data_IF_343419614912
#
_entry.id   IF_343419614912
#
_cell.length_a   1.000
_cell.length_b   1.000
_cell.length_c   1.000
_cell.angle_alpha   90.00
_cell.angle_beta   90.00
_cell.angle_gamma   90.00
#
_symmetry.space_group_name_H-M   'P 1'
#
loop_
_entity.id
_entity.type
_entity.pdbx_description
1 polymer ?
#
# COMPACT_ATOMS: atom_id res chain seq x y z
N UNK A 1 21.79 -30.16 -2.24
CA UNK A 1 20.68 -30.67 -2.02
C UNK A 1 19.65 -29.62 -1.42
N UNK A 2 19.42 -28.91 -0.80
CA UNK A 2 18.61 -27.92 -0.12
C UNK A 2 17.73 -27.33 -1.49
N UNK A 3 18.51 -26.45 -2.19
CA UNK A 3 18.28 -25.76 -3.34
C UNK A 3 17.62 -27.04 -4.68
N UNK A 4 18.01 -27.84 -4.56
CA UNK A 4 17.32 -29.08 -5.61
C UNK A 4 15.83 -29.39 -4.76
N UNK A 5 15.68 -29.61 -3.31
CA UNK A 5 14.55 -29.73 -2.94
C UNK A 5 13.59 -28.90 -2.93
N UNK A 6 14.20 -27.41 -2.51
CA UNK A 6 13.19 -25.94 -3.25
C UNK A 6 12.53 -26.36 -4.41
N UNK A 7 13.74 -26.37 -5.17
CA UNK A 7 13.14 -26.39 -7.16
C UNK A 7 11.88 -27.38 -6.90
N UNK A 8 11.69 -28.98 -6.60
CA UNK A 8 11.41 -29.75 -6.47
C UNK A 8 9.73 -29.78 -6.23
N UNK A 9 9.48 -28.73 -5.02
CA UNK A 9 9.27 -28.62 -4.47
C UNK A 9 7.69 -27.66 -4.77
N UNK A 10 9.05 -26.50 -4.96
CA UNK A 10 8.16 -24.75 -5.80
C UNK A 10 7.45 -25.24 -7.04
N UNK A 11 8.09 -26.35 -8.10
CA UNK A 11 7.77 -26.99 -9.31
C UNK A 11 6.22 -28.16 -8.94
N UNK A 12 6.55 -28.69 -7.46
CA UNK A 12 5.19 -29.49 -7.61
C UNK A 12 3.83 -28.05 -7.23
N UNK A 13 3.97 -27.73 -6.46
CA UNK A 13 2.95 -26.38 -6.05
C UNK A 13 2.52 -25.64 -6.93
N UNK A 14 3.32 -25.21 -8.11
CA UNK A 14 3.22 -24.43 -8.85
C UNK A 14 2.06 -25.45 -10.08
N UNK A 15 2.79 -26.28 -10.16
CA UNK A 15 1.83 -27.19 -10.78
C UNK A 15 0.40 -27.94 -10.63
N UNK A 16 0.76 -27.99 -9.40
CA UNK A 16 -1.14 -28.30 -8.42
C UNK A 16 -1.91 -26.61 -8.05
N UNK A 17 -1.01 -25.76 -7.84
CA UNK A 17 -1.86 -24.43 -8.31
C UNK A 17 -2.18 -23.72 -9.16
N UNK A 18 -1.25 -24.46 -10.64
CA UNK A 18 -1.53 -23.94 -11.78
C UNK A 18 -3.26 -23.96 -12.71
N UNK A 19 -4.28 -24.87 -12.26
CA UNK A 19 -5.06 -25.00 -13.05
C UNK A 19 -6.16 -23.55 -12.02
N UNK A 20 -6.07 -23.45 -10.60
CA UNK A 20 -6.97 -22.58 -10.24
C UNK A 20 -6.02 -21.13 -10.40
N UNK A 21 -4.81 -21.02 -10.92
CA UNK A 21 -4.37 -19.76 -11.18
C UNK A 21 -4.97 -19.60 -12.56
N UNK A 22 -4.76 -20.17 -13.34
CA UNK A 22 -5.29 -19.98 -14.84
C UNK A 22 -7.19 -19.75 -14.50
N UNK A 23 -8.06 -20.41 -13.78
CA UNK A 23 -9.36 -20.12 -13.37
C UNK A 23 -9.62 -18.45 -13.37
N UNK A 24 -9.17 -18.35 -12.01
CA UNK A 24 -8.69 -16.70 -11.94
C UNK A 24 -7.94 -15.64 -12.90
N UNK A 25 -7.25 -16.59 -13.54
CA UNK A 25 -6.74 -15.22 -14.54
C UNK A 25 -7.67 -14.92 -15.55
N UNK A 26 -8.72 -16.22 -15.84
CA UNK A 26 -9.87 -15.98 -17.06
C UNK A 26 -10.71 -15.63 -16.39
N UNK A 27 -11.17 -15.48 -15.41
CA UNK A 27 -12.44 -14.80 -14.70
C UNK A 27 -11.65 -13.54 -14.48
N UNK A 28 -10.77 -12.61 -14.40
CA UNK A 28 -10.34 -11.23 -14.09
C UNK A 28 -9.78 -10.56 -15.32
N UNK A 29 -9.79 -10.97 -16.25
CA UNK A 29 -9.32 -11.04 -17.66
C UNK A 29 -7.76 -10.50 -17.68
N UNK A 30 -6.80 -9.60 -18.74
CA UNK A 30 -5.84 -9.01 -19.05
C UNK A 30 -4.53 -9.65 -18.78
N UNK A 31 -4.59 -10.78 -18.93
CA UNK A 31 -3.21 -11.88 -18.49
C UNK A 31 -2.76 -12.35 -19.98
N UNK A 32 -3.34 -12.52 -20.75
CA UNK A 32 -2.99 -13.07 -22.17
C UNK A 32 -1.41 -12.19 -23.28
N UNK A 33 -1.88 -10.69 -22.80
CA UNK A 33 -1.00 -9.61 -23.18
C UNK A 33 0.25 -9.89 -23.40
N UNK A 34 0.64 -10.31 -21.69
CA UNK A 34 1.93 -9.69 -21.14
C UNK A 34 2.07 -11.41 -20.23
N UNK A 35 1.43 -12.27 -20.76
CA UNK A 35 2.03 -13.89 -20.39
C UNK A 35 3.50 -14.39 -20.40
N UNK A 36 4.32 -14.24 -21.71
CA UNK A 36 5.50 -14.44 -21.45
C UNK A 36 6.10 -13.81 -20.84
N UNK A 37 6.14 -12.62 -20.58
CA UNK A 37 6.98 -11.86 -19.48
C UNK A 37 7.39 -13.17 -18.25
N UNK A 38 6.50 -13.81 -17.58
CA UNK A 38 6.13 -14.86 -16.46
C UNK A 38 7.92 -15.65 -16.67
N UNK A 39 7.85 -16.23 -17.98
CA UNK A 39 9.17 -17.05 -18.65
C UNK A 39 10.43 -16.25 -18.45
N UNK A 40 10.26 -14.90 -18.37
CA UNK A 40 11.12 -14.41 -19.01
C UNK A 40 11.49 -13.93 -20.07
N UNK A 41 10.31 -13.79 -20.81
CA UNK A 41 10.15 -13.61 -22.27
C UNK A 41 9.84 -12.51 -22.83
N UNK A 42 10.56 -11.17 -22.39
CA UNK A 42 9.83 -9.45 -22.91
C UNK A 42 9.20 -9.61 -24.64
N UNK A 43 8.92 -9.26 -25.02
CA UNK A 43 8.16 -8.02 -26.20
C UNK A 43 9.65 -7.56 -26.80
N UNK A 44 9.51 -7.78 -27.83
CA UNK A 44 11.03 -6.92 -28.58
C UNK A 44 11.09 -5.16 -28.31
N UNK A 45 9.91 -4.54 -28.28
CA UNK A 45 9.99 -3.49 -27.89
C UNK A 45 10.08 -3.25 -26.25
N UNK A 46 9.63 -3.92 -25.50
CA UNK A 46 10.60 -3.64 -24.19
C UNK A 46 12.00 -4.34 -23.97
N UNK A 47 12.69 -5.29 -25.01
CA UNK A 47 14.03 -4.74 -25.16
C UNK A 47 14.50 -4.32 -25.94
N UNK A 48 14.02 -3.87 -26.97
CA UNK A 48 14.74 -2.51 -27.23
C UNK A 48 14.50 -1.23 -26.02
N UNK A 49 13.63 -0.79 -25.37
CA UNK A 49 13.61 0.02 -24.38
C UNK A 49 14.84 -0.15 -23.57
N UNK A 50 15.33 -1.39 -22.87
CA UNK A 50 16.25 -1.87 -21.85
C UNK A 50 17.46 -1.81 -22.51
N UNK A 51 17.31 -1.90 -24.17
CA UNK A 51 18.96 -1.85 -24.77
C UNK A 51 19.41 -0.59 -25.06
N UNK A 52 18.35 0.17 -25.26
CA UNK A 52 18.29 1.60 -25.98
C UNK A 52 18.76 3.12 -24.56
N UNK A 53 19.45 4.03 -25.22
CA UNK A 53 19.24 4.71 -24.48
C UNK A 53 18.15 6.02 -24.89
N UNK A 54 17.97 6.85 -23.78
CA UNK A 54 16.92 7.87 -23.69
C UNK A 54 17.57 8.83 -24.67
N UNK A 55 17.64 8.87 -25.73
CA UNK A 55 17.51 10.12 -27.37
C UNK A 55 17.36 11.31 -26.58
N UNK A 56 17.82 11.71 -25.64
CA UNK A 56 17.92 13.38 -25.39
C UNK A 56 18.80 13.91 -26.49
N UNK A 57 18.03 13.72 -27.58
CA UNK A 57 18.59 15.10 -28.64
C UNK A 57 17.68 15.96 -28.30
N UNK A 58 18.53 17.27 -28.07
CA UNK A 58 18.02 18.22 -28.18
C UNK A 58 17.94 18.63 -29.21
N UNK A 59 17.12 19.27 -30.29
CA UNK A 59 16.48 20.01 -31.78
C UNK A 59 16.92 21.12 -31.93
N UNK A 60 18.39 20.83 -32.28
CA UNK A 60 19.45 21.77 -32.43
C UNK A 60 19.09 21.33 -34.12
N UNK A 61 18.34 22.68 -34.68
CA UNK A 61 18.50 22.95 -35.80
C UNK A 61 19.77 23.54 -36.18
N UNK A 62 20.60 23.12 -36.51
CA UNK A 62 22.10 23.53 -37.42
C UNK A 62 22.61 22.31 -38.34
N UNK A 63 22.96 21.81 -39.34
CA UNK A 63 24.18 21.26 -39.38
C UNK A 63 25.46 21.78 -39.30
N UNK A 64 26.68 21.68 -38.48
CA UNK A 64 28.12 22.13 -38.52
C UNK A 64 28.40 20.90 -39.74
N UNK A 65 29.28 20.72 -40.08
CA UNK A 65 30.54 19.89 -40.79
C UNK A 65 31.07 18.92 -39.49
N UNK A 66 30.69 17.30 -39.68
CA UNK A 66 31.14 16.37 -39.02
C UNK A 66 33.24 16.56 -39.26
N UNK A 67 34.17 16.40 -38.04
CA UNK A 67 35.14 16.05 -38.26
C UNK A 67 35.34 14.75 -38.60
N UNK A 68 36.31 14.39 -38.94
CA UNK A 68 36.79 12.38 -38.73
C UNK A 68 37.51 11.96 -37.88
N UNK A 69 37.22 12.04 -36.46
CA UNK A 69 37.34 11.39 -35.93
C UNK A 69 36.42 11.07 -34.62
N UNK A 70 35.26 10.08 -34.41
CA UNK A 70 34.59 9.69 -33.58
C UNK A 70 35.48 8.81 -32.13
N UNK A 71 35.91 9.58 -30.88
CA UNK A 71 36.12 9.42 -29.96
C UNK A 71 35.47 8.38 -29.90
N UNK A 72 35.65 7.05 -28.88
CA UNK A 72 34.23 6.01 -28.61
C UNK A 72 33.33 7.07 -27.70
N UNK A 73 32.10 7.24 -28.12
CA UNK A 73 30.84 7.83 -26.93
C UNK A 73 31.09 6.58 -25.64
N UNK A 74 32.06 6.93 -24.35
CA UNK A 74 31.53 6.25 -23.18
C UNK A 74 30.29 6.81 -22.93
N UNK A 75 29.43 5.81 -23.60
CA UNK A 75 27.63 5.74 -23.31
C UNK A 75 27.71 5.10 -21.87
N UNK A 76 27.85 5.94 -20.98
CA UNK A 76 27.46 6.12 -19.45
C UNK A 76 25.72 5.48 -19.34
N UNK A 77 25.76 4.01 -19.43
CA UNK A 77 24.36 3.37 -19.34
C UNK A 77 24.69 2.97 -17.74
N UNK A 78 23.44 4.10 -16.84
CA UNK A 78 23.25 3.64 -16.15
C UNK A 78 22.21 2.60 -15.81
N UNK A 79 22.65 1.39 -15.56
CA UNK A 79 21.50 0.73 -14.96
C UNK A 79 20.29 0.68 -14.27
N UNK A 80 18.69 0.10 -15.23
CA UNK A 80 18.13 0.54 -14.14
C UNK A 80 17.72 -0.08 -12.94
N UNK A 81 17.04 0.56 -11.98
CA UNK A 81 16.72 -0.08 -10.70
C UNK A 81 15.38 -1.24 -11.01
N UNK A 82 15.76 -1.97 -10.39
CA UNK A 82 14.27 -2.84 -10.43
C UNK A 82 13.37 -3.20 -8.94
N UNK A 83 12.57 -2.62 -9.12
CA UNK A 83 11.20 -2.68 -8.12
C UNK A 83 10.11 -4.17 -7.93
N UNK A 84 10.01 -4.59 -7.09
CA UNK A 84 8.93 -5.94 -7.46
C UNK A 84 7.82 -5.39 -6.22
N UNK A 85 7.01 -5.51 -6.60
CA UNK A 85 5.43 -5.29 -5.54
C UNK A 85 4.29 -6.40 -6.08
N UNK A 86 3.62 -6.78 -5.59
CA UNK A 86 2.57 -7.96 -5.94
C UNK A 86 1.07 -7.48 -6.04
N UNK A 87 1.16 -6.81 -4.53
CA UNK A 87 -0.65 -6.06 -4.27
C UNK A 87 -0.58 -4.88 -4.21
N UNK A 88 -1.71 -4.63 -4.99
CA UNK A 88 -2.38 -3.35 -4.88
C UNK A 88 -1.38 -2.03 -3.63
N UNK A 89 -1.62 -2.64 -2.51
CA UNK A 89 -0.96 -1.64 -1.30
C UNK A 89 0.63 -1.56 -1.47
N UNK A 90 1.26 -2.69 -1.68
CA UNK A 90 2.98 -2.85 -2.09
C UNK A 90 3.20 -1.93 -3.22
N UNK A 91 2.33 -2.28 -4.43
CA UNK A 91 2.35 -1.13 -5.83
C UNK A 91 2.03 0.03 -5.53
N UNK A 92 1.46 0.56 -4.49
CA UNK A 92 1.63 1.96 -3.98
C UNK A 92 2.60 2.50 -3.03
N UNK A 93 3.27 1.54 -2.20
CA UNK A 93 4.67 2.03 -1.07
C UNK A 93 5.58 1.91 -2.34
N UNK A 94 5.63 0.82 -3.27
CA UNK A 94 6.93 0.95 -4.34
C UNK A 94 6.59 2.20 -5.35
N UNK A 95 5.59 2.62 -5.84
CA UNK A 95 5.31 3.92 -6.53
C UNK A 95 5.65 5.57 -5.40
N UNK A 96 5.53 5.17 -4.72
CA UNK A 96 6.06 6.79 -3.63
C UNK A 96 7.38 6.98 -3.41
N UNK A 97 8.07 5.21 -3.40
CA UNK A 97 9.62 5.04 -3.02
C UNK A 97 9.96 5.55 -4.58
N UNK A 98 9.80 5.18 -5.95
CA UNK A 98 9.96 5.83 -7.03
C UNK A 98 9.92 7.03 -7.53
N UNK A 99 8.82 7.83 -6.31
CA UNK A 99 8.91 8.97 -6.52
C UNK A 99 9.91 9.98 -5.92
N UNK A 100 9.68 9.38 -4.56
CA UNK A 100 10.94 10.22 -3.60
C UNK A 100 12.49 10.04 -3.91
N UNK A 101 12.82 8.77 -4.85
CA UNK A 101 13.60 8.69 -5.58
C UNK A 101 13.98 9.51 -6.39
N UNK A 102 13.19 9.96 -7.70
CA UNK A 102 13.17 11.01 -8.71
C UNK A 102 13.21 12.17 -8.24
N UNK A 103 12.65 12.66 -7.20
CA UNK A 103 12.66 14.15 -6.41
C UNK A 103 14.27 13.92 -6.06
N UNK A 104 15.19 13.17 -6.10
CA UNK A 104 16.61 13.67 -5.22
C UNK A 104 17.55 12.75 -6.57
N UNK A 105 17.19 12.70 -7.92
CA UNK A 105 17.88 11.80 -8.79
C UNK A 105 16.74 11.78 -9.63
N UNK A 106 16.41 12.78 -10.90
CA UNK A 106 15.50 12.93 -11.90
C UNK A 106 16.18 11.90 -13.27
N UNK A 107 17.27 11.48 -13.18
CA UNK A 107 18.09 10.50 -13.89
C UNK A 107 17.53 8.89 -13.55
N UNK A 108 17.04 9.08 -12.54
CA UNK A 108 16.86 7.11 -12.04
C UNK A 108 15.76 6.58 -12.61
N UNK A 109 16.31 5.25 -13.55
CA UNK A 109 14.85 4.86 -13.96
C UNK A 109 14.86 2.80 -13.69
N UNK A 110 13.31 3.07 -13.64
CA UNK A 110 12.85 1.54 -13.05
C UNK A 110 12.53 0.88 -14.49
N UNK A 111 13.26 -0.68 -13.27
CA UNK A 111 11.71 -1.73 -13.71
C UNK A 111 11.20 -2.03 -13.06
N UNK A 112 9.81 -1.48 -13.21
CA UNK A 112 8.61 -2.19 -12.39
C UNK A 112 8.11 -3.24 -12.33
N UNK A 113 8.09 -4.35 -11.67
CA UNK A 113 7.70 -5.85 -11.66
C UNK A 113 6.65 -5.99 -10.85
N UNK A 114 5.78 -6.64 -11.58
CA UNK A 114 4.11 -7.43 -10.39
C UNK A 114 3.79 -8.64 -11.11
N UNK A 115 2.98 -9.53 -10.00
CA UNK A 115 2.32 -10.43 -10.86
C UNK A 115 0.95 -10.77 -10.45
N UNK A 116 0.59 -9.46 -10.46
CA UNK A 116 -1.46 -9.68 -10.11
C UNK A 116 -1.73 -8.65 -11.20
N UNK A 117 -2.67 -8.87 -12.12
CA UNK A 117 -3.41 -8.01 -12.71
C UNK A 117 -3.72 -6.78 -12.73
N UNK A 118 -4.55 -7.01 -10.90
CA UNK A 118 -4.81 -5.60 -10.34
C UNK A 118 -3.71 -4.63 -9.74
N UNK A 119 -2.40 -5.83 -9.46
CA UNK A 119 -1.21 -4.59 -9.64
C UNK A 119 -0.43 -4.07 -10.81
N UNK A 120 -0.78 -4.71 -11.81
CA UNK A 120 -0.21 -4.35 -13.35
C UNK A 120 -1.00 -2.85 -13.17
N UNK A 121 -2.38 -2.96 -13.29
CA UNK A 121 -3.54 -2.00 -13.45
C UNK A 121 -3.10 -0.41 -12.34
N UNK A 122 -2.94 -0.78 -11.17
CA UNK A 122 -2.34 -0.35 -10.11
C UNK A 122 -0.95 0.31 -10.84
N UNK A 123 0.39 -0.53 -10.93
CA UNK A 123 1.45 -0.07 -11.40
C UNK A 123 1.44 0.75 -12.78
N UNK A 124 0.57 1.11 -13.58
CA UNK A 124 0.57 1.66 -14.96
C UNK A 124 0.77 2.93 -14.62
N UNK A 125 -0.34 3.63 -13.60
CA UNK A 125 -0.32 4.99 -12.82
C UNK A 125 0.55 5.10 -12.47
N UNK A 126 1.84 4.28 -11.86
CA UNK A 126 3.45 5.03 -11.28
C UNK A 126 4.21 4.88 -11.73
N UNK A 127 4.22 4.05 -13.15
CA UNK A 127 5.52 4.64 -13.63
C UNK A 127 5.59 5.25 -14.92
N UNK A 128 6.32 6.22 -15.12
CA UNK A 128 6.54 6.79 -16.22
C UNK A 128 7.02 6.47 -17.18
N UNK A 129 6.78 7.27 -18.74
CA UNK A 129 7.42 7.01 -20.18
C UNK A 129 8.78 6.27 -20.01
N UNK A 130 9.51 6.73 -19.14
CA UNK A 130 11.25 6.20 -18.86
C UNK A 130 11.05 5.24 -18.77
N UNK A 131 10.23 4.29 -17.91
CA UNK A 131 10.17 3.40 -17.04
C UNK A 131 9.44 1.85 -17.88
N UNK A 132 10.14 1.01 -17.14
CA UNK A 132 9.63 -0.13 -18.04
C UNK A 132 8.79 -1.00 -17.48
N UNK A 133 7.56 -1.36 -17.46
CA UNK A 133 6.70 -2.22 -16.51
C UNK A 133 6.65 -3.95 -16.81
N UNK A 134 6.97 -4.64 -16.06
CA UNK A 134 6.84 -6.23 -16.38
C UNK A 134 5.90 -6.99 -15.58
N UNK A 135 5.78 -8.45 -16.25
CA UNK A 135 5.55 -9.17 -15.05
C UNK A 135 6.89 -10.03 -14.72
N UNK A 136 7.23 -9.96 -13.02
CA UNK A 136 7.66 -10.77 -12.47
C UNK A 136 8.04 -12.40 -13.23
N UNK A 137 9.58 -13.18 -13.43
CA UNK A 137 9.16 -14.04 -13.68
C UNK A 137 9.44 -15.08 -12.89
N UNK A 138 8.51 -16.24 -13.09
CA UNK A 138 8.21 -17.44 -12.54
C UNK A 138 9.58 -18.00 -11.39
N UNK A 139 10.10 -17.97 -10.54
CA UNK A 139 11.28 -18.48 -9.82
C UNK A 139 11.84 -19.66 -9.92
N UNK A 140 11.74 -19.96 -11.71
CA UNK A 140 12.57 -21.08 -12.04
C UNK A 140 13.74 -20.91 -12.30
N UNK A 141 15.24 -21.52 -12.26
CA UNK A 141 16.49 -21.33 -12.95
C UNK A 141 16.26 -20.44 -14.26
N UNK A 142 15.49 -20.96 -14.66
CA UNK A 142 15.79 -20.73 -16.22
C UNK A 142 15.19 -19.54 -16.42
N UNK A 143 13.94 -18.88 -15.94
CA UNK A 143 12.68 -18.10 -16.05
C UNK A 143 13.74 -16.86 -15.67
N UNK A 144 13.96 -17.13 -14.34
CA UNK A 144 15.22 -16.02 -13.16
C UNK A 144 16.53 -15.80 -14.39
N UNK A 145 17.25 -16.72 -14.87
CA UNK A 145 18.19 -16.08 -15.90
C UNK A 145 17.77 -15.62 -16.72
N UNK A 146 16.94 -15.42 -17.88
CA UNK A 146 16.51 -14.97 -18.81
C UNK A 146 16.19 -13.49 -18.63
N UNK A 147 15.14 -13.53 -17.48
CA UNK A 147 14.97 -11.92 -16.87
C UNK A 147 15.97 -10.74 -16.56
N UNK A 148 17.00 -11.51 -15.84
CA UNK A 148 17.99 -10.94 -15.14
C UNK A 148 19.23 -10.75 -16.86
N UNK A 149 19.12 -11.57 -17.84
CA UNK A 149 20.37 -11.24 -18.72
C UNK A 149 19.27 -9.74 -19.80
N UNK A 150 18.17 -9.60 -19.52
CA UNK A 150 17.42 -8.97 -20.62
C UNK A 150 17.44 -7.88 -19.42
N UNK A 151 17.11 -7.73 -18.52
CA UNK A 151 16.91 -6.20 -17.65
C UNK A 151 18.69 -5.94 -16.73
N UNK A 152 19.46 -6.78 -16.52
CA UNK A 152 20.65 -6.61 -15.84
C UNK A 152 20.58 -5.30 -15.47
N UNK A 153 19.74 -5.37 -14.05
CA UNK A 153 19.87 -4.55 -12.92
C UNK A 153 21.10 -4.21 -12.35
N UNK A 154 20.87 -2.34 -12.11
CA UNK A 154 22.20 -2.05 -10.78
C UNK A 154 21.59 -2.78 -9.34
N UNK A 155 20.34 -2.64 -9.63
CA UNK A 155 20.58 -3.02 -7.95
C UNK A 155 19.09 -3.26 -8.18
N UNK A 156 18.08 -4.31 -7.04
CA UNK A 156 16.92 -4.85 -7.22
C UNK A 156 16.00 -4.32 -5.61
N UNK A 157 14.90 -4.10 -5.64
CA UNK A 157 14.15 -3.52 -4.61
C UNK A 157 12.94 -4.35 -4.35
N UNK A 158 12.91 -5.45 -3.46
CA UNK A 158 11.41 -5.87 -3.27
C UNK A 158 11.11 -5.72 -1.86
N UNK A 159 9.53 -5.19 -2.16
CA UNK A 159 9.27 -4.98 -1.02
C UNK A 159 7.67 -5.94 -0.36
N UNK A 160 7.79 -5.52 1.03
CA UNK A 160 7.42 -6.00 2.15
C UNK A 160 8.10 -7.84 2.47
N UNK A 161 7.32 -8.77 2.17
CA UNK A 161 7.90 -10.31 2.00
C UNK A 161 7.93 -10.78 0.85
N UNK A 162 8.42 -10.26 -0.32
CA UNK A 162 8.34 -10.95 -1.70
C UNK A 162 9.99 -11.40 -1.58
N UNK A 163 9.78 -12.77 -1.24
CA UNK A 163 11.12 -13.87 -1.12
C UNK A 163 10.78 -14.64 -2.10
N UNK A 164 11.27 -14.28 -2.74
CA UNK A 164 12.19 -15.61 -4.55
C UNK A 164 13.27 -16.22 -4.22
N UNK A 165 13.81 -17.13 -3.99
CA UNK A 165 14.71 -17.52 -3.35
C UNK A 165 15.41 -18.08 -4.44
N UNK A 166 15.57 -18.28 -5.60
CA UNK A 166 16.10 -18.71 -7.07
C UNK A 166 16.47 -17.19 -7.56
N UNK A 167 15.71 -16.03 -7.80
CA UNK A 167 15.53 -14.67 -8.04
C UNK A 167 16.90 -14.17 -7.14
N UNK A 168 16.66 -13.68 -5.66
CA UNK A 168 17.57 -13.72 -5.02
C UNK A 168 19.17 -14.24 -4.97
N UNK A 169 18.88 -15.62 -4.90
CA UNK A 169 20.57 -16.10 -5.02
C UNK A 169 20.71 -15.86 -6.25
N UNK A 170 19.86 -15.56 -7.64
CA UNK A 170 20.41 -15.06 -8.83
C UNK A 170 21.61 -13.99 -8.93
N UNK A 171 20.79 -13.18 -8.25
CA UNK A 171 21.12 -12.11 -8.21
C UNK A 171 22.19 -11.55 -7.33
N UNK A 172 22.60 -12.43 -6.33
CA UNK A 172 23.88 -12.49 -5.29
C UNK A 172 25.02 -12.85 -5.84
N UNK A 173 24.79 -13.48 -6.96
CA UNK A 173 25.55 -14.70 -7.31
C UNK A 173 26.32 -13.47 -8.53
N UNK A 174 25.46 -12.55 -9.61
CA UNK A 174 25.72 -11.60 -10.27
C UNK A 174 26.55 -10.15 -8.94
N UNK A 175 26.53 -10.44 -8.32
CA UNK A 175 26.80 -9.41 -7.33
C UNK A 175 26.07 -7.91 -7.69
N UNK A 176 24.69 -8.06 -7.88
CA UNK A 176 23.95 -7.02 -7.93
C UNK A 176 23.07 -6.75 -6.55
N UNK A 177 23.27 -5.39 -5.82
CA UNK A 177 22.86 -5.51 -4.38
C UNK A 177 21.24 -5.86 -4.58
N UNK A 178 20.79 -6.39 -3.38
CA UNK A 178 20.03 -6.46 -3.22
C UNK A 178 19.01 -5.70 -1.61
N UNK A 179 17.76 -4.84 -1.75
CA UNK A 179 16.91 -4.30 -1.03
C UNK A 179 15.54 -4.89 -0.63
N UNK A 180 15.80 -4.90 0.56
CA UNK A 180 14.26 -5.51 1.24
C UNK A 180 13.45 -4.30 2.15
N UNK A 181 12.49 -3.41 1.22
CA UNK A 181 11.90 -2.18 1.99
C UNK A 181 10.27 -2.69 2.26
N UNK A 182 10.23 -1.76 3.65
CA UNK A 182 8.61 -2.03 4.22
C UNK A 182 8.38 -3.41 4.39
N UNK A 183 9.93 -3.74 5.09
CA UNK A 183 9.88 -4.84 5.13
C UNK A 183 8.88 -5.52 6.96
N UNK A 184 8.05 -6.87 6.14
CA UNK A 184 7.77 -7.23 7.40
C UNK A 184 7.29 -8.99 7.43
N UNK A 185 7.34 -9.39 9.08
CA UNK A 185 6.60 -10.82 8.95
C UNK A 185 5.46 -11.10 9.65
N UNK A 186 4.25 -11.73 8.90
CA UNK A 186 3.14 -11.87 9.89
C UNK A 186 3.46 -12.78 11.03
N UNK A 187 2.24 -12.71 12.10
CA UNK A 187 2.29 -13.87 13.11
C UNK A 187 2.17 -15.38 12.22
N UNK A 188 1.59 -15.66 11.47
CA UNK A 188 1.20 -16.68 10.74
C UNK A 188 2.63 -17.05 10.06
N UNK A 189 3.54 -16.32 9.47
CA UNK A 189 4.21 -16.91 8.92
C UNK A 189 5.93 -16.48 9.22
N UNK A 190 6.11 -16.17 10.42
CA UNK A 190 6.72 -15.87 11.55
C UNK A 190 7.78 -17.84 12.15
N UNK A 191 6.47 -18.29 12.33
CA UNK A 191 6.66 -19.58 12.61
C UNK A 191 7.99 -20.35 11.91
N UNK A 192 6.66 -20.44 10.81
CA UNK A 192 7.49 -21.42 9.59
C UNK A 192 9.05 -20.55 9.39
N UNK A 193 9.35 -19.01 8.84
CA UNK A 193 10.01 -18.62 8.74
C UNK A 193 11.23 -18.84 9.69
N UNK A 194 11.16 -18.92 11.05
CA UNK A 194 11.80 -19.35 12.20
C UNK A 194 12.02 -20.93 11.76
N UNK A 195 11.41 -22.26 11.58
CA UNK A 195 11.71 -23.17 11.55
C UNK A 195 12.34 -23.56 10.51
N UNK A 196 12.24 -22.82 9.37
CA UNK A 196 12.93 -23.36 8.50
C UNK A 196 14.78 -21.69 8.26
N UNK A 197 15.05 -21.24 8.94
CA UNK A 197 15.80 -20.68 8.87
C UNK A 197 17.35 -21.57 8.44
N UNK A 198 17.03 -22.64 8.58
CA UNK A 198 18.48 -23.36 7.95
C UNK A 198 18.52 -23.13 6.28
N UNK A 199 16.91 -22.99 5.92
CA UNK A 199 16.86 -22.33 4.22
C UNK A 199 16.97 -21.11 4.12
N UNK A 200 15.80 -20.17 4.39
CA UNK A 200 15.67 -18.85 4.54
C UNK A 200 17.18 -18.24 5.45
N UNK A 201 18.05 -18.46 6.22
CA UNK A 201 18.93 -17.77 6.73
C UNK A 201 19.99 -17.88 5.03
N UNK A 202 20.09 -18.43 4.43
CA UNK A 202 21.27 -18.31 3.15
C UNK A 202 20.24 -17.07 2.53
N UNK A 203 19.08 -17.62 2.18
CA UNK A 203 18.35 -16.23 1.54
C UNK A 203 18.18 -14.85 1.83
N UNK A 204 18.03 -14.33 2.97
CA UNK A 204 18.06 -13.35 3.72
C UNK A 204 19.18 -12.69 3.78
N UNK A 205 20.77 -13.68 4.34
CA UNK A 205 21.62 -12.81 3.93
C UNK A 205 22.20 -13.02 2.63
N UNK A 206 21.33 -12.62 1.80
CA UNK A 206 21.95 -12.42 0.08
C UNK A 206 21.14 -10.90 0.46
N UNK A 207 20.79 -10.34 0.94
CA UNK A 207 20.45 -9.36 0.90
C UNK A 207 21.66 -8.25 1.06
N UNK A 208 21.26 -7.15 0.99
CA UNK A 208 22.54 -5.72 1.36
C UNK A 208 21.89 -4.79 2.60
N UNK A 209 20.41 -4.84 2.32
CA UNK A 209 20.04 -4.19 3.50
C UNK A 209 18.57 -4.27 3.76
N UNK A 210 17.72 -4.26 4.52
CA UNK A 210 16.35 -4.86 5.02
C UNK A 210 16.09 -3.72 5.83
N UNK A 211 14.87 -2.67 5.21
CA UNK A 211 14.58 -1.60 6.33
C UNK A 211 12.64 -2.34 6.74
N UNK A 212 13.57 -2.60 7.70
CA UNK A 212 12.13 -3.32 8.39
C UNK A 212 10.79 -2.39 9.35
N UNK A 213 9.60 -2.97 9.08
CA UNK A 213 8.45 -1.93 9.47
C UNK A 213 8.00 -1.32 10.96
N UNK A 214 9.28 -2.35 12.07
CA UNK A 214 8.87 -2.24 13.14
C UNK A 214 9.98 -2.99 13.79
N UNK A 215 10.36 -3.08 15.29
CA UNK A 215 11.38 -3.62 16.09
C UNK A 215 11.12 -5.28 15.99
N UNK A 216 9.80 -5.60 16.14
CA UNK A 216 8.76 -6.92 16.06
C UNK A 216 9.06 -7.12 14.33
N UNK A 217 9.13 -6.77 13.53
CA UNK A 217 9.62 -7.53 12.44
C UNK A 217 10.93 -7.18 12.18
N UNK A 218 11.74 -6.58 13.04
CA UNK A 218 12.96 -6.72 12.31
C UNK A 218 13.83 -8.05 13.59
N UNK A 219 13.08 -7.84 14.84
CA UNK A 219 13.80 -9.27 15.46
C UNK A 219 13.08 -10.83 14.77
N UNK A 220 11.97 -10.78 14.15
CA UNK A 220 11.38 -11.73 12.67
C UNK A 220 12.07 -12.36 12.09
N UNK A 221 12.78 -11.17 11.54
CA UNK A 221 14.05 -11.36 10.46
C UNK A 221 15.16 -11.87 10.48
N UNK A 222 15.21 -11.22 11.93
CA UNK A 222 16.71 -12.09 12.81
C UNK A 222 16.59 -13.62 13.35
N UNK A 223 15.78 -13.65 13.54
CA UNK A 223 15.03 -15.16 13.92
C UNK A 223 15.00 -16.03 12.82
N UNK A 224 14.48 -15.65 11.46
CA UNK A 224 14.59 -16.25 9.87
C UNK A 224 15.38 -16.47 9.74
N UNK A 225 16.72 -15.77 10.31
CA UNK A 225 18.20 -15.69 9.98
C UNK A 225 18.74 -14.75 9.09
N UNK A 226 18.15 -13.44 9.09
CA UNK A 226 18.97 -12.13 8.57
C UNK A 226 20.07 -12.03 9.37
N UNK A 227 21.33 -11.33 8.37
CA UNK A 227 22.38 -10.89 9.42
C UNK A 227 22.15 -9.33 10.38
N UNK A 228 22.05 -9.62 11.28
CA UNK A 228 21.21 -8.44 12.25
C UNK A 228 22.27 -6.84 11.73
N UNK A 229 22.89 -7.12 11.19
CA UNK A 229 24.32 -5.94 10.56
C UNK A 229 23.81 -5.12 9.61
N UNK A 230 22.43 -6.28 8.61
CA UNK A 230 21.68 -5.52 7.58
C UNK A 230 20.46 -5.11 7.82
N UNK A 231 20.12 -5.73 9.07
CA UNK A 231 18.40 -5.00 9.12
C UNK A 231 18.70 -3.55 9.72
N UNK A 232 17.62 -2.75 9.54
CA UNK A 232 17.35 -1.82 10.48
C UNK A 232 15.69 -1.17 10.60
N UNK A 233 15.35 -0.95 11.68
CA UNK A 233 14.19 0.17 11.56
C UNK A 233 13.63 1.00 10.90
N UNK A 234 13.42 1.35 10.42
CA UNK A 234 12.81 2.74 9.36
C UNK A 234 10.98 3.32 9.35
N UNK A 235 10.26 2.30 10.26
CA UNK A 235 9.01 2.49 10.16
C UNK A 235 8.24 1.96 8.87
N UNK A 236 6.81 2.26 8.72
CA UNK A 236 5.55 1.73 7.83
C UNK A 236 5.83 2.73 7.01
N UNK A 237 5.96 2.60 5.73
CA UNK A 237 5.91 3.46 4.69
C UNK A 237 4.31 3.78 4.49
N UNK A 238 3.17 3.15 4.68
CA UNK A 238 2.06 3.49 4.94
C UNK A 238 1.69 4.82 6.00
N UNK A 239 2.51 5.57 6.82
CA UNK A 239 2.03 6.96 7.28
C UNK A 239 2.41 8.11 6.02
N UNK A 240 3.13 7.12 4.95
CA UNK A 240 3.73 8.28 4.08
C UNK A 240 2.75 8.44 2.78
N UNK A 241 1.66 7.61 2.93
CA UNK A 241 0.54 7.20 1.62
C UNK A 241 -0.53 7.85 1.38
N UNK A 242 -0.81 8.94 2.55
CA UNK A 242 -1.89 9.90 3.01
C UNK A 242 -1.51 11.29 2.78
N UNK A 243 -2.12 11.99 2.03
CA UNK A 243 -2.07 13.72 1.75
C UNK A 243 -3.15 13.89 1.71
N UNK A 244 -3.53 15.14 2.40
CA UNK A 244 -4.97 16.07 2.43
C UNK A 244 -4.82 16.55 0.87
N UNK A 245 -6.00 16.59 0.64
CA UNK A 245 -6.53 17.11 -1.08
C UNK A 245 -7.63 18.10 -0.09
N UNK A 246 -7.46 19.50 -0.21
CA UNK A 246 -7.90 20.86 0.71
C UNK A 246 -9.61 20.92 -1.05
N UNK A 247 -8.86 20.28 -2.18
CA UNK A 247 -9.74 20.65 -3.58
C UNK A 247 -10.83 20.26 -3.08
N UNK A 248 -10.85 18.68 -3.00
CA UNK A 248 -11.81 17.39 -2.64
C UNK A 248 -12.49 17.85 -1.07
N UNK A 249 -11.66 18.33 -0.50
CA UNK A 249 -12.50 18.82 1.19
C UNK A 249 -13.50 19.84 0.89
N UNK A 250 -13.05 20.59 0.22
CA UNK A 250 -13.93 21.76 0.11
C UNK A 250 -14.92 21.46 -1.40
N UNK A 251 -15.09 20.73 -2.02
CA UNK A 251 -15.83 20.01 -2.70
C UNK A 251 -16.84 19.35 -1.96
N UNK A 252 -16.26 17.95 -1.15
CA UNK A 252 -17.83 17.20 -0.20
C UNK A 252 -18.29 18.29 0.92
N UNK A 253 -17.47 19.16 1.49
CA UNK A 253 -18.34 20.35 1.93
C UNK A 253 -19.38 21.01 1.89
N UNK A 254 -19.61 21.28 0.35
CA UNK A 254 -20.34 21.66 -0.34
C UNK A 254 -21.38 20.76 -0.74
N UNK A 255 -21.08 19.53 -0.88
CA UNK A 255 -22.31 18.43 -0.66
C UNK A 255 -22.78 17.84 0.41
N UNK A 256 -22.37 18.10 1.25
CA UNK A 256 -22.90 18.05 2.68
C UNK A 256 -23.39 18.83 3.36
N UNK A 257 -22.96 19.72 2.96
CA UNK A 257 -23.14 21.44 4.23
C UNK A 257 -22.45 21.38 5.24
N UNK A 258 -23.25 22.29 5.91
CA UNK A 258 -22.72 23.11 7.40
C UNK A 258 -23.15 21.68 8.35
N UNK A 259 -22.29 21.87 9.62
CA UNK A 259 -22.22 21.35 10.46
C UNK A 259 -21.30 20.11 11.08
N UNK A 260 -21.10 19.64 12.05
CA UNK A 260 -20.42 18.60 12.64
C UNK A 260 -20.66 17.23 12.07
N UNK A 261 -19.27 16.47 11.28
CA UNK A 261 -19.79 15.00 10.30
C UNK A 261 -19.40 13.54 11.37
N UNK A 262 -19.99 13.09 11.53
CA UNK A 262 -19.96 11.96 11.85
C UNK A 262 -19.37 10.82 10.54
N UNK A 263 -18.63 10.09 10.20
CA UNK A 263 -18.02 9.44 8.99
C UNK A 263 -17.82 7.94 9.70
N UNK A 264 -18.72 7.00 9.04
CA UNK A 264 -18.40 5.52 9.11
C UNK A 264 -17.49 5.28 7.79
N UNK A 265 -16.35 5.35 7.67
CA UNK A 265 -15.17 5.18 6.81
C UNK A 265 -15.20 3.85 6.46
N UNK A 266 -15.22 3.44 5.32
CA UNK A 266 -14.67 2.09 4.69
C UNK A 266 -15.65 1.07 5.39
N UNK A 267 -16.62 1.01 5.64
CA UNK A 267 -17.78 0.31 6.52
C UNK A 267 -17.93 -0.89 5.47
N UNK A 268 -17.84 -2.16 6.46
CA UNK A 268 -18.39 -3.65 6.07
C UNK A 268 -19.81 -3.40 6.54
N UNK A 269 -20.10 -4.78 6.19
CA UNK A 269 -21.83 -5.62 6.24
C UNK A 269 -22.53 -5.41 7.53
N UNK A 270 -22.79 -4.75 8.00
CA UNK A 270 -23.62 -4.50 9.74
C UNK A 270 -22.96 -3.53 10.20
N UNK A 271 -21.82 -3.15 9.79
CA UNK A 271 -21.07 -1.33 10.23
C UNK A 271 -22.15 -0.23 10.62
N UNK A 272 -22.67 0.34 8.98
CA UNK A 272 -23.77 0.78 9.13
C UNK A 272 -25.18 0.56 9.38
N UNK A 273 -24.91 -0.16 10.03
CA UNK A 273 -26.19 -1.07 10.92
C UNK A 273 -25.88 0.27 12.29
N UNK A 274 -24.93 0.12 12.90
CA UNK A 274 -24.25 0.50 14.24
C UNK A 274 -24.23 2.02 13.84
N UNK A 275 -23.95 2.50 12.79
CA UNK A 275 -23.45 3.89 12.65
C UNK A 275 -25.14 4.64 12.24
N UNK A 276 -25.81 3.54 12.06
CA UNK A 276 -27.60 4.17 11.86
C UNK A 276 -27.99 4.24 13.05
N UNK A 277 -27.36 3.26 14.36
CA UNK A 277 -28.26 3.57 15.48
C UNK A 277 -27.68 4.56 16.24
N UNK A 278 -26.08 4.81 16.15
CA UNK A 278 -25.62 5.77 16.48
C UNK A 278 -26.33 6.98 16.14
N UNK A 279 -26.38 7.31 15.03
CA UNK A 279 -26.52 8.84 14.29
C UNK A 279 -28.32 8.92 14.78
N UNK A 280 -29.32 7.86 14.63
CA UNK A 280 -30.21 8.16 15.59
C UNK A 280 -30.40 8.77 16.78
N UNK A 281 -29.49 8.05 17.98
CA UNK A 281 -29.57 8.70 19.01
C UNK A 281 -28.57 9.93 19.14
N UNK A 282 -27.67 10.30 18.50
CA UNK A 282 -27.07 11.43 18.49
C UNK A 282 -27.76 12.99 18.17
N UNK A 283 -28.49 12.37 17.25
CA UNK A 283 -29.42 13.74 16.31
C UNK A 283 -30.54 14.01 17.50
N UNK A 284 -30.96 13.11 18.37
CA UNK A 284 -31.60 13.87 19.97
C UNK A 284 -31.10 14.62 20.43
N UNK A 285 -29.58 15.09 20.34
CA UNK A 285 -29.22 15.67 21.23
C UNK A 285 -28.00 16.73 20.90
N UNK A 286 -27.81 16.51 19.24
CA UNK A 286 -27.00 17.17 18.62
C UNK A 286 -27.58 17.33 17.18
N UNK A 287 -28.29 17.92 16.96
CA UNK A 287 -29.39 17.94 15.47
C UNK A 287 -28.85 18.32 14.76
N UNK A 288 -27.57 19.41 14.59
CA UNK A 288 -26.96 19.73 13.66
C UNK A 288 -25.68 18.57 13.02
N UNK A 289 -25.58 18.15 13.70
CA UNK A 289 -24.37 16.85 13.24
C UNK A 289 -25.33 16.31 11.94
N UNK A 290 -24.31 15.69 11.08
CA UNK A 290 -24.41 14.51 10.27
C UNK A 290 -23.68 13.16 9.66
N UNK A 291 -24.67 12.68 9.34
CA UNK A 291 -24.13 11.42 9.24
C UNK A 291 -23.57 11.17 7.48
N UNK A 292 -21.91 10.54 7.29
CA UNK A 292 -21.89 9.82 6.34
C UNK A 292 -21.17 8.95 6.29
N UNK A 293 -21.88 8.22 5.25
CA UNK A 293 -21.19 6.22 5.26
C UNK A 293 -20.63 6.07 3.87
N UNK A 294 -19.55 5.90 4.05
CA UNK A 294 -18.66 5.22 2.91
C UNK A 294 -18.25 3.77 3.08
N UNK A 295 -18.97 3.05 2.10
CA UNK A 295 -18.94 1.53 2.44
C UNK A 295 -17.80 1.04 1.55
N UNK A 296 -16.82 -0.01 2.14
CA UNK A 296 -15.81 -0.24 1.20
C UNK A 296 -16.12 -1.10 -0.05
N UNK A 297 -17.18 -1.53 -0.20
CA UNK A 297 -17.74 -2.09 -1.35
C UNK A 297 -18.86 -1.33 -2.22
N UNK A 298 -18.62 -0.55 -2.56
CA UNK A 298 -19.71 0.78 -3.14
C UNK A 298 -20.54 -0.22 -4.14
N UNK A 299 -20.19 -1.33 -4.65
CA UNK A 299 -21.41 -1.89 -5.42
C UNK A 299 -22.41 -2.61 -4.71
N UNK A 300 -22.37 -2.19 -2.88
CA UNK A 300 -23.53 -2.54 -2.15
C UNK A 300 -24.31 -1.27 -1.62
N UNK A 301 -23.65 -0.17 -2.56
CA UNK A 301 -24.73 0.70 -1.72
C UNK A 301 -26.05 0.55 -1.37
N UNK A 302 -26.91 0.15 -2.33
CA UNK A 302 -27.99 -0.24 -2.44
C UNK A 302 -28.57 -0.76 -1.63
N UNK A 303 -27.78 -1.86 -0.60
CA UNK A 303 -28.40 -2.77 1.11
C UNK A 303 -28.15 -1.47 1.49
N UNK A 304 -27.35 -0.61 1.42
CA UNK A 304 -27.09 0.66 2.66
C UNK A 304 -28.12 1.42 2.44
N UNK A 305 -28.26 1.68 1.06
CA UNK A 305 -29.54 2.43 0.91
C UNK A 305 -30.67 1.93 1.57
N UNK A 306 -30.85 0.81 1.60
CA UNK A 306 -31.87 0.02 1.94
C UNK A 306 -31.92 0.35 3.74
N UNK A 307 -31.16 -0.12 4.32
CA UNK A 307 -30.79 -0.39 5.58
C UNK A 307 -31.04 1.64 6.34
N UNK A 308 -30.91 2.65 5.06
CA UNK A 308 -30.95 4.05 6.05
C UNK A 308 -32.26 4.25 5.77
N UNK A 309 -32.94 3.50 4.77
CA UNK A 309 -34.57 3.99 4.72
C UNK A 309 -35.65 3.23 5.69
N UNK A 310 -34.79 1.91 6.20
CA UNK A 310 -35.23 1.15 7.44
C UNK A 310 -35.09 1.96 8.91
N UNK A 311 -34.57 2.38 9.03
CA UNK A 311 -34.24 3.19 9.77
C UNK A 311 -34.60 4.13 10.04
N UNK A 312 -35.90 5.17 9.46
CA UNK A 312 -36.70 5.83 8.63
C UNK A 312 -35.74 7.08 8.20
N UNK A 313 -34.29 7.50 7.87
CA UNK A 313 -33.92 8.74 7.24
C UNK A 313 -33.98 8.60 5.63
N UNK A 314 -34.41 9.75 5.24
CA UNK A 314 -33.34 10.40 3.78
C UNK A 314 -31.90 9.65 3.54
N UNK A 315 -31.91 9.38 2.24
CA UNK A 315 -30.65 8.94 1.74
C UNK A 315 -30.53 9.93 0.78
N UNK A 316 -28.87 10.64 0.60
CA UNK A 316 -28.38 11.52 -0.46
C UNK A 316 -27.27 10.66 -1.17
N UNK A 317 -27.21 10.36 -2.45
CA UNK A 317 -25.84 9.79 -2.74
C UNK A 317 -25.14 10.58 -3.24
N UNK A 318 -23.72 10.16 -3.15
CA UNK A 318 -23.04 10.92 -4.11
C UNK A 318 -22.93 10.75 -5.53
N UNK A 319 -23.28 9.20 -5.59
CA UNK A 319 -22.98 9.07 -7.60
C UNK A 319 -24.43 9.92 -8.08
N UNK A 320 -25.65 10.02 -7.48
CA UNK A 320 -26.34 10.28 -7.71
C UNK A 320 -26.16 12.21 -7.71
N UNK A 321 -25.78 12.86 -8.88
CA UNK A 321 -25.64 14.15 -9.23
C UNK A 321 -26.97 14.75 -9.14
N UNK A 322 -26.80 15.82 -8.37
CA UNK A 322 -28.40 16.50 -8.64
C UNK A 322 -29.43 16.41 -7.02
N UNK A 323 -29.19 15.30 -6.39
CA UNK A 323 -29.82 15.11 -5.74
C UNK A 323 -29.37 16.05 -3.85
N UNK A 324 -30.27 16.75 -3.69
CA UNK A 324 -30.16 17.37 -2.04
C UNK A 324 -30.44 16.71 -1.11
N UNK A 325 -30.51 16.83 0.05
CA UNK A 325 -31.08 16.64 1.31
C UNK A 325 -32.56 16.82 1.65
N UNK A 326 -33.38 16.47 1.22
CA UNK A 326 -34.90 16.88 1.93
C UNK A 326 -35.24 17.36 3.32
N UNK A 327 -34.40 16.62 4.05
CA UNK A 327 -34.03 17.01 5.59
C UNK A 327 -32.88 17.42 6.16
N UNK A 328 -32.55 17.96 7.17
CA UNK A 328 -31.82 18.18 7.67
C UNK A 328 -30.99 17.03 8.56
N UNK A 329 -31.63 16.13 8.54
CA UNK A 329 -31.18 14.14 9.13
C UNK A 329 -30.99 13.59 8.03
N UNK A 330 -31.00 13.81 6.70
CA UNK A 330 -30.39 12.43 6.35
C UNK A 330 -29.54 12.20 5.95
N UNK A 331 -28.93 11.31 5.60
CA UNK A 331 -27.35 10.42 5.73
C UNK A 331 -27.17 10.64 4.29
N UNK A 332 -25.66 10.68 4.55
CA UNK A 332 -24.94 11.11 3.09
C UNK A 332 -24.31 9.43 2.76
N UNK A 333 -24.78 9.18 2.00
CA UNK A 333 -24.20 7.76 1.23
C UNK A 333 -23.20 8.07 -0.24
N UNK A 334 -21.34 8.24 0.52
CA UNK A 334 -20.85 8.44 -0.46
C UNK A 334 -20.16 6.83 -0.89
N UNK A 335 -20.86 7.19 -2.21
CA UNK A 335 -20.81 5.37 -3.12
C UNK A 335 -20.10 5.80 -4.12
N UNK A 336 -18.81 6.50 -4.37
CA UNK A 336 -17.95 6.82 -5.35
C UNK A 336 -16.52 6.44 -4.55
N UNK A 337 -15.75 6.49 -5.41
CA UNK A 337 -14.09 5.89 -5.14
C UNK A 337 -13.17 7.50 -5.07
N UNK A 338 -12.05 7.10 -4.16
CA UNK A 338 -11.04 8.43 -4.39
C UNK A 338 -11.82 9.39 -2.85
N UNK A 339 -13.07 9.23 -2.21
CA UNK A 339 -13.34 10.15 -1.47
C UNK A 339 -12.40 10.19 -0.05
N UNK A 340 -11.83 9.09 0.80
CA UNK A 340 -12.08 9.12 1.91
C UNK A 340 -10.65 9.95 2.46
N UNK A 341 -9.77 10.42 2.16
CA UNK A 341 -9.05 11.52 2.85
C UNK A 341 -9.92 13.02 2.57
N UNK A 342 -10.29 12.90 1.91
CA UNK A 342 -11.33 14.11 1.47
C UNK A 342 -12.61 14.27 2.65
N UNK A 343 -13.31 13.15 2.25
CA UNK A 343 -14.14 12.92 4.01
C UNK A 343 -13.18 13.41 5.89
N UNK A 344 -12.22 12.40 5.50
CA UNK A 344 -11.36 12.20 6.86
C UNK A 344 -11.19 13.75 7.23
N UNK A 345 -10.94 14.66 5.79
CA UNK A 345 -10.60 16.41 6.20
C UNK A 345 -11.09 17.10 7.15
N UNK A 346 -12.73 16.59 6.53
CA UNK A 346 -13.30 16.94 7.02
C UNK A 346 -14.87 16.79 8.11
N UNK A 347 -14.05 15.76 8.75
CA UNK A 347 -15.03 14.86 9.63
C UNK A 347 -14.93 15.75 11.01
N UNK A 348 -15.46 15.32 12.00
CA UNK A 348 -15.09 15.88 13.03
C UNK A 348 -15.10 14.10 14.24
N UNK A 349 -15.85 12.98 13.70
CA UNK A 349 -15.74 11.60 14.95
C UNK A 349 -15.46 10.82 13.24
N UNK A 350 -14.67 9.77 13.77
CA UNK A 350 -14.85 9.25 12.64
C UNK A 350 -14.89 7.32 13.23
N UNK A 351 -15.67 6.33 12.64
CA UNK A 351 -15.65 5.26 12.89
C UNK A 351 -14.67 4.62 11.41
N UNK A 352 -13.44 3.73 11.53
CA UNK A 352 -12.74 2.82 10.68
C UNK A 352 -13.21 1.18 10.46
N UNK A 353 -13.98 1.10 9.52
CA UNK A 353 -14.49 0.10 9.23
C UNK A 353 -13.86 -1.43 9.28
N UNK A 354 -14.21 -2.40 9.12
CA UNK A 354 -13.54 -3.79 8.96
C UNK A 354 -12.97 -4.23 10.43
N UNK A 355 -13.42 -3.41 11.25
CA UNK A 355 -12.64 -3.29 12.87
C UNK A 355 -13.72 -3.77 13.45
N UNK A 356 -14.82 -4.36 13.56
CA UNK A 356 -16.14 -4.53 14.24
C UNK A 356 -16.40 -5.81 13.66
N UNK A 357 -17.18 -5.65 12.71
CA UNK A 357 -17.87 -7.38 12.54
C UNK A 357 -16.89 -8.32 10.75
N UNK A 358 -15.93 -7.53 10.94
CA UNK A 358 -15.04 -8.91 9.80
C UNK A 358 -13.75 -8.15 10.85
N UNK A 359 -12.49 -9.40 10.66
CA UNK A 359 -11.22 -9.09 11.04
C UNK A 359 -10.04 -8.42 10.36
N UNK A 360 -9.49 -7.41 10.68
CA UNK A 360 -8.31 -6.87 9.85
C UNK A 360 -8.60 -5.43 10.25
N UNK A 361 -9.20 -4.53 10.08
CA UNK A 361 -9.57 -3.15 9.79
C UNK A 361 -9.44 -2.52 8.78
N UNK A 362 -9.56 -1.73 8.08
CA UNK A 362 -9.00 -0.65 7.47
C UNK A 362 -7.94 0.63 7.82
N UNK A 363 -8.05 1.41 6.71
CA UNK A 363 -6.73 2.33 7.44
C UNK A 363 -7.04 3.54 8.56
N UNK A 364 -6.48 3.45 9.60
CA UNK A 364 -6.76 4.45 10.69
C UNK A 364 -5.72 5.66 10.23
N UNK A 365 -4.73 5.12 9.46
CA UNK A 365 -3.44 6.43 9.77
C UNK A 365 -4.53 8.17 8.79
N UNK A 366 -5.16 7.62 8.02
CA UNK A 366 -5.91 8.57 7.11
C UNK A 366 -6.59 9.17 7.76
N UNK A 367 -7.51 9.17 9.27
CA UNK A 367 -8.23 9.88 10.21
C UNK A 367 -7.15 10.72 10.99
N UNK A 368 -6.42 9.96 11.41
CA UNK A 368 -5.43 10.34 12.19
C UNK A 368 -4.72 11.21 12.13
N UNK A 369 -4.15 11.27 10.48
CA UNK A 369 -3.41 12.29 9.82
C UNK A 369 -4.26 13.62 10.15
N UNK A 370 -5.35 13.49 9.60
CA UNK A 370 -6.46 15.02 9.83
C UNK A 370 -6.84 15.35 10.69
N UNK A 371 -6.68 14.56 12.22
CA UNK A 371 -6.61 15.25 13.41
C UNK A 371 -8.11 14.81 13.45
N UNK A 372 -8.42 13.78 13.07
CA UNK A 372 -10.12 13.42 13.45
C UNK A 372 -9.86 12.66 15.08
N UNK A 373 -11.05 12.82 15.75
CA UNK A 373 -11.29 11.77 16.90
C UNK A 373 -11.82 10.11 16.17
N UNK A 374 -10.81 9.43 16.35
CA UNK A 374 -11.24 8.25 15.59
C UNK A 374 -11.12 6.79 16.58
N UNK A 375 -12.32 6.08 16.41
CA UNK A 375 -12.98 4.87 16.87
C UNK A 375 -12.65 3.50 16.18
N UNK A 376 -11.95 2.50 16.88
CA UNK A 376 -11.86 1.55 15.45
C UNK A 376 -12.52 0.34 16.99
N UNK A 377 -12.72 -0.97 15.97
CA UNK A 377 -13.38 -2.30 16.76
C UNK A 377 -12.20 -2.75 17.19
N UNK A 378 -12.39 -4.13 18.01
CA UNK A 378 -11.80 -4.83 18.59
C UNK A 378 -10.29 -5.55 17.38
N UNK A 379 -11.30 -5.70 16.21
CA UNK A 379 -10.36 -6.46 14.74
C UNK A 379 -9.70 -5.43 13.96
N UNK A 380 -8.17 -5.23 14.43
CA UNK A 380 -7.18 -4.45 13.71
C UNK A 380 -5.89 -4.99 13.59
N UNK A 381 -5.97 -6.49 13.38
CA UNK A 381 -4.37 -7.23 13.00
C UNK A 381 -3.46 -6.92 11.61
N UNK A 382 -4.14 -6.42 10.94
CA UNK A 382 -3.44 -6.22 9.54
C UNK A 382 -2.84 -4.65 9.39
N UNK A 383 -3.02 -3.92 11.09
CA UNK A 383 -2.19 -2.87 11.10
C UNK A 383 -1.70 -2.53 12.52
N UNK A 384 -1.67 -4.10 13.38
CA UNK A 384 -0.64 -3.93 14.31
C UNK A 384 0.10 -2.83 14.93
N UNK A 385 1.42 -2.85 13.94
CA UNK A 385 2.40 -1.81 14.18
C UNK A 385 1.80 -0.11 14.30
N UNK A 386 1.16 0.06 13.28
CA UNK A 386 0.00 1.11 13.67
C UNK A 386 -0.44 1.38 14.81
N UNK A 387 -1.27 0.41 14.85
CA UNK A 387 -2.19 0.65 16.10
C UNK A 387 -1.29 0.75 16.93
N UNK A 388 -0.08 -0.08 17.83
CA UNK A 388 0.61 -0.05 18.60
C UNK A 388 1.15 0.92 18.67
N UNK A 389 1.46 1.96 17.97
CA UNK A 389 2.44 3.45 18.18
C UNK A 389 0.96 4.09 18.15
N UNK A 390 -0.61 4.02 17.62
CA UNK A 390 -1.77 5.34 17.83
C UNK A 390 -1.92 4.86 19.09
N UNK A 391 -1.84 3.35 19.81
CA UNK A 391 -2.67 3.35 21.18
C UNK A 391 -1.48 4.09 22.19
N UNK A 392 -0.34 3.80 21.57
CA UNK A 392 0.91 4.30 23.30
C UNK A 392 0.83 5.74 23.21
N UNK A 393 0.43 6.09 21.81
CA UNK A 393 0.14 8.16 22.26
C UNK A 393 -1.14 8.39 22.54
N UNK A 394 -2.03 7.33 23.01
CA UNK A 394 -3.68 7.40 22.97
C UNK A 394 -4.32 8.43 21.88
N UNK A 395 -4.21 7.89 20.67
CA UNK A 395 -4.45 9.27 19.61
C UNK A 395 -5.57 8.62 19.29
N UNK A 396 -6.04 7.20 19.34
CA UNK A 396 -7.49 6.86 19.08
C UNK A 396 -8.02 5.89 19.77
N UNK A 397 -8.98 5.33 19.47
CA UNK A 397 -9.82 4.59 20.56
C UNK A 397 -10.25 3.08 20.08
N UNK A 398 -9.64 2.34 20.41
CA UNK A 398 -10.29 0.64 20.22
C UNK A 398 -10.90 0.09 21.38
N UNK A 399 -11.97 0.09 20.50
CA UNK A 399 -12.91 -0.69 21.45
C UNK A 399 -12.60 -2.25 22.19
N UNK A 400 -13.13 -3.12 23.29
CA UNK A 400 -12.73 -4.38 23.43
C UNK A 400 -13.68 -5.09 22.88
N UNK A 401 -13.16 -6.28 22.79
CA UNK A 401 -13.69 -7.31 22.26
C UNK A 401 -14.93 -7.80 23.04
N UNK A 402 -15.83 -8.29 22.81
CA UNK A 402 -16.91 -8.60 23.50
C UNK A 402 -17.69 -10.08 23.06
N UNK A 403 -17.86 -10.60 24.06
CA UNK A 403 -18.45 -12.05 23.74
C UNK A 403 -20.04 -12.32 22.28
N UNK A 404 -20.75 -10.92 22.48
CA UNK A 404 -21.56 -10.87 21.18
C UNK A 404 -21.02 -9.51 20.47
N UNK A 405 -22.02 -9.66 19.28
CA UNK A 405 -21.84 -8.47 18.45
C UNK A 405 -22.04 -7.58 18.54
N UNK A 406 -23.51 -7.73 19.53
CA UNK A 406 -24.44 -6.30 19.89
C UNK A 406 -23.67 -5.63 21.40
N UNK A 407 -22.82 -6.27 21.96
CA UNK A 407 -21.95 -5.89 23.00
C UNK A 407 -20.41 -4.76 22.33
N UNK A 408 -20.12 -5.68 21.47
CA UNK A 408 -19.12 -4.88 20.61
C UNK A 408 -19.65 -3.49 20.10
N UNK A 409 -20.85 -3.80 19.47
CA UNK A 409 -21.39 -2.87 18.69
C UNK A 409 -21.95 -1.61 19.82
N UNK A 410 -22.34 -1.78 20.71
CA UNK A 410 -23.10 -1.15 22.04
C UNK A 410 -21.30 -0.22 22.61
N UNK A 411 -20.01 -0.99 22.47
CA UNK A 411 -19.19 0.11 22.79
C UNK A 411 -19.08 0.69 22.06
N UNK A 412 -18.19 0.72 20.53
CA UNK A 412 -18.42 1.65 19.84
C UNK A 412 -19.47 2.49 19.84
N UNK A 413 -20.81 2.47 19.88
CA UNK A 413 -21.42 3.38 19.87
C UNK A 413 -21.47 4.55 20.79
N UNK A 414 -21.46 3.97 22.16
CA UNK A 414 -20.47 4.87 23.49
C UNK A 414 -19.80 5.46 22.98
N UNK A 415 -18.41 5.06 22.57
CA UNK A 415 -17.66 5.86 22.46
C UNK A 415 -17.67 7.00 21.30
N UNK A 416 -18.37 6.35 20.18
CA UNK A 416 -18.59 8.01 19.45
C UNK A 416 -19.42 8.90 19.98
N UNK A 417 -20.62 8.35 20.44
CA UNK A 417 -21.76 9.65 21.38
C UNK A 417 -20.60 10.43 22.54
N UNK A 418 -19.85 9.97 23.01
CA UNK A 418 -19.04 10.24 23.90
C UNK A 418 -18.12 11.40 23.60
N UNK A 419 -17.44 11.50 21.83
CA UNK A 419 -16.60 12.23 21.35
C UNK A 419 -17.37 13.67 20.83
N UNK A 420 -19.64 13.44 20.95
CA UNK A 420 -19.82 14.32 20.50
C UNK A 420 -20.05 15.26 22.20
N UNK A 421 -20.06 14.59 22.86
CA UNK A 421 -20.74 14.71 24.49
C UNK A 421 -19.59 15.55 24.96
N UNK A 422 -18.25 15.20 24.75
CA UNK A 422 -17.44 15.72 25.25
C UNK A 422 -15.76 16.54 24.30
N UNK A 423 -16.80 18.01 23.55
CA UNK A 423 -15.73 18.18 22.76
C UNK A 423 -14.32 18.42 23.04
N UNK A 424 -13.72 19.07 24.12
CA UNK A 424 -12.61 19.22 24.65
C UNK A 424 -11.74 17.62 24.51
N UNK A 425 -12.09 16.39 25.05
CA UNK A 425 -11.64 15.49 25.11
C UNK A 425 -11.55 14.78 23.03
N UNK A 426 -12.57 15.21 22.27
CA UNK A 426 -12.42 15.23 20.90
C UNK A 426 -11.40 15.71 20.35
N UNK A 427 -11.21 16.83 20.81
CA UNK A 427 -10.12 17.88 20.23
C UNK A 427 -8.27 17.08 20.26
N UNK A 428 -8.98 17.23 21.93
CA UNK A 428 -7.12 16.44 22.23
C UNK A 428 -6.52 15.18 21.80
N UNK A 429 -7.85 13.67 21.46
CA UNK A 429 -7.63 13.01 20.74
C UNK A 429 -7.44 12.70 19.15
N UNK A 430 -7.62 14.47 18.34
CA UNK A 430 -7.14 15.02 17.13
C UNK A 430 -6.20 15.10 17.22
N UNK A 431 -5.75 15.95 18.19
CA UNK A 431 -4.03 16.89 18.28
C UNK A 431 -2.98 15.31 18.18
N UNK A 432 -3.78 14.41 19.40
CA UNK A 432 -2.44 13.65 19.91
C UNK A 432 -2.46 12.65 18.07
N UNK A 433 -3.37 12.12 18.03
CA UNK A 433 -3.88 11.59 16.42
C UNK A 433 -2.61 12.23 15.32
N UNK A 434 -2.63 13.40 15.20
CA UNK A 434 -1.82 14.30 14.50
C UNK A 434 -0.25 14.26 14.87
N UNK A 435 -0.16 14.58 15.98
CA UNK A 435 1.53 14.44 16.27
C UNK A 435 1.51 13.02 16.21
N UNK A 436 1.09 12.15 16.71
CA UNK A 436 1.64 10.70 16.73
C UNK A 436 2.04 9.89 14.90
N UNK A 437 0.97 10.48 14.18
CA UNK A 437 1.01 10.20 12.72
C UNK A 437 2.54 11.09 12.12
N UNK A 438 2.31 12.38 12.81
CA UNK A 438 3.64 13.50 11.89
C UNK A 438 4.95 12.58 12.26
N UNK A 439 5.05 11.97 13.62
CA UNK A 439 6.63 11.77 14.30
C UNK A 439 6.75 10.32 13.22
N UNK A 440 5.77 9.84 12.73
CA UNK A 440 6.23 8.15 11.76
C UNK A 440 6.17 8.56 10.52
N UNK A 441 5.74 9.96 10.01
CA UNK A 441 5.81 10.76 8.31
C UNK A 441 7.59 10.27 8.34
N UNK A 442 7.65 10.91 6.61
CA UNK A 442 9.08 11.18 6.44
C UNK A 442 9.61 9.46 6.43
N UNK A 443 8.87 8.11 6.75
CA UNK A 443 9.94 7.60 6.15
C UNK A 443 10.26 6.79 5.13
N UNK A 444 9.89 7.22 3.81
CA UNK A 444 9.83 6.84 2.37
C UNK A 444 11.08 7.66 1.79
N UNK A 445 11.12 9.27 2.57
CA UNK A 445 12.00 9.99 2.26
C UNK A 445 13.48 9.96 2.88
N UNK A 446 13.60 9.16 4.01
CA UNK A 446 14.83 8.97 4.45
C UNK A 446 15.27 7.63 3.49
N UNK A 447 14.35 6.65 3.65
CA UNK A 447 14.69 5.34 2.90
C UNK A 447 15.19 5.47 1.29
N UNK A 448 14.62 6.69 0.76
CA UNK A 448 15.04 6.86 -0.42
C UNK A 448 16.67 7.39 -1.03
N UNK A 449 16.83 8.27 0.66
CA UNK A 449 17.95 9.05 0.95
C UNK A 449 19.04 7.83 0.95
N UNK A 450 19.15 6.66 1.88
CA UNK A 450 20.02 6.07 2.47
C UNK A 450 19.65 4.94 1.01
N UNK A 451 19.00 4.38 0.43
CA UNK A 451 18.82 3.74 -0.78
C UNK A 451 19.87 4.14 -1.92
N UNK A 452 19.83 5.78 -2.46
CA UNK A 452 20.56 6.26 -3.67
C UNK A 452 21.90 5.98 -3.01
N UNK A 453 22.03 6.63 -1.41
CA UNK A 453 23.25 6.73 -1.09
C UNK A 453 24.68 5.33 -1.48
N UNK A 454 23.71 4.52 -0.61
CA UNK A 454 24.29 3.13 -0.53
C UNK A 454 24.71 2.19 -2.05
N UNK A 455 23.52 2.95 -2.97
CA UNK A 455 23.97 2.41 -4.08
C UNK A 455 24.68 3.70 -5.38
N UNK A 456 25.19 4.63 -4.75
CA UNK A 456 26.34 5.50 -5.50
C UNK A 456 27.57 5.11 -5.00
N UNK A 457 27.73 4.59 -3.74
CA UNK A 457 28.60 3.72 -2.81
C UNK A 457 29.53 2.84 -3.52
N UNK A 458 28.58 1.91 -4.33
CA UNK A 458 28.94 0.47 -4.89
C UNK A 458 29.28 0.95 -6.18
N UNK A 459 30.59 1.05 -6.28
CA UNK A 459 31.33 1.34 -7.64
C UNK A 459 31.01 -0.15 -8.39
N UNK A 460 30.29 0.12 -9.51
CA UNK A 460 30.35 -1.15 -10.07
C UNK A 460 31.52 -1.72 -10.10
N UNK A 461 31.55 -2.66 -10.13
CA UNK A 461 33.02 -3.90 -10.37
C UNK A 461 32.86 -4.43 -11.74
N UNK A 462 33.30 -3.33 -12.64
CA UNK A 462 33.76 -4.22 -14.40
C UNK A 462 34.55 -5.50 -14.37
#
# INVERSE_FOLDING_TARGET
>A
MKWLLYNALFAVAYTVMLPSFLLRMKRRGGYRARFSDRFGRYPKEILDVLSHEPSHEPLITNPEPRTPNPEPLITNHEPRIWIHAVSVGEVQVAGQLMRAMRERDPNVRFVFSTTSSTGWKTAEREVTPDDVLIYNPLDFGGCVKRALDAVNPRAVILTETEIWPNFIRALKKRGVPIYLVNARISDRSAPRYKALRWFFGEVFRCFTKIYAQSDLDAQRLEDAGADPASVSVTGSFKFDVAHRNEAKERELRAWIGEGEILLGGSTWPGEDVVMLNTYKRLVEKHPSVKLVIAPRHFEKADAVEANIRAVGFGCVRRSRSGESAASPRDVYLCDTTGEMMGLFGISAVAFVGKSLCEHGSQNMIEPCLCGVATVVGPYTENFRPVMSDLLAADALVQTPDAATPEARAASVKAELLRFFDEPERRASYGERARAAVARRCGVVGRCADELLEQMGNVKCKV
#
